data_IF_983537030286
#
_entry.id   IF_983537030286
#
_cell.length_a   1.000
_cell.length_b   1.000
_cell.length_c   1.000
_cell.angle_alpha   90.00
_cell.angle_beta   90.00
_cell.angle_gamma   90.00
#
_symmetry.space_group_name_H-M   'P 1'
#
loop_
_entity.id
_entity.type
_entity.pdbx_description
1 polymer ?
#
# COMPACT_ATOMS: atom_id res chain seq x y z
N UNK A 1 17.49 -9.68 -16.63
CA UNK A 1 16.38 -8.78 -18.07
C UNK A 1 16.30 -7.35 -17.49
N UNK A 2 15.99 -6.81 -18.07
CA UNK A 2 15.54 -5.00 -18.42
C UNK A 2 14.57 -5.21 -17.15
N UNK A 3 13.25 -6.05 -17.85
CA UNK A 3 11.76 -5.66 -17.63
C UNK A 3 11.87 -6.45 -16.26
N UNK A 4 12.65 -7.15 -15.42
CA UNK A 4 12.20 -7.62 -14.44
C UNK A 4 13.05 -6.46 -13.33
N UNK A 5 14.20 -5.99 -13.80
CA UNK A 5 14.71 -4.57 -12.94
C UNK A 5 13.85 -4.02 -12.82
N UNK A 6 12.79 -3.46 -13.80
CA UNK A 6 12.23 -2.16 -13.60
C UNK A 6 11.05 -2.35 -12.78
N UNK A 7 10.42 -3.51 -12.73
CA UNK A 7 9.39 -4.08 -12.34
C UNK A 7 9.68 -4.24 -10.41
N UNK A 8 10.73 -4.86 -10.34
CA UNK A 8 11.74 -4.31 -9.15
C UNK A 8 11.30 -3.44 -8.50
N UNK A 9 12.10 -2.45 -9.22
CA UNK A 9 12.63 -1.00 -8.49
C UNK A 9 10.75 -0.66 -8.42
N UNK A 10 10.28 -0.34 -8.97
CA UNK A 10 8.45 0.15 -9.14
C UNK A 10 8.13 -0.57 -7.80
N UNK A 11 7.75 -1.72 -7.22
CA UNK A 11 7.89 -2.58 -6.56
C UNK A 11 8.15 -2.32 -5.25
N UNK A 12 9.56 -1.97 -5.21
CA UNK A 12 10.11 -1.35 -4.01
C UNK A 12 10.08 0.45 -3.75
N UNK A 13 9.41 1.05 -4.98
CA UNK A 13 9.51 1.99 -4.46
C UNK A 13 7.90 2.42 -3.80
N UNK A 14 6.49 1.21 -4.26
CA UNK A 14 5.36 0.81 -3.97
C UNK A 14 5.57 0.71 -2.00
N UNK A 15 6.58 -0.49 -2.07
CA UNK A 15 6.20 -0.71 -0.38
C UNK A 15 6.61 0.35 0.73
N UNK A 16 7.66 0.88 -0.32
CA UNK A 16 8.21 2.20 0.86
C UNK A 16 6.98 2.72 1.34
N UNK A 17 6.30 3.24 -0.02
CA UNK A 17 4.75 4.54 0.45
C UNK A 17 3.86 3.64 1.00
N UNK A 18 3.75 2.07 0.73
CA UNK A 18 2.65 1.42 1.78
C UNK A 18 3.54 1.70 3.28
N UNK A 19 4.44 1.33 3.27
CA UNK A 19 5.32 1.11 4.76
C UNK A 19 4.71 2.71 5.62
N UNK A 20 5.37 4.17 4.74
CA UNK A 20 4.80 4.95 5.16
C UNK A 20 3.20 4.96 5.65
N UNK A 21 2.88 4.51 4.48
CA UNK A 21 0.92 4.70 4.86
C UNK A 21 0.62 3.79 5.97
N UNK A 22 1.32 2.64 6.27
CA UNK A 22 0.77 1.78 7.76
C UNK A 22 1.03 2.69 8.67
N UNK A 23 2.40 3.36 8.61
CA UNK A 23 2.62 3.90 10.25
C UNK A 23 1.97 5.23 10.11
N UNK A 24 1.30 5.91 9.43
CA UNK A 24 0.35 6.57 9.83
C UNK A 24 -0.84 6.59 10.37
N UNK A 25 -1.16 5.24 9.28
CA UNK A 25 -2.71 4.68 9.97
C UNK A 25 -2.60 3.75 11.26
N UNK A 26 -0.70 3.34 12.04
CA UNK A 26 -1.08 3.25 12.89
C UNK A 26 -0.79 4.45 14.40
N UNK A 27 -0.49 5.74 14.08
CA UNK A 27 -0.70 6.55 14.74
C UNK A 27 -1.92 7.34 15.03
N UNK A 28 -3.13 7.07 13.79
CA UNK A 28 -4.26 7.43 14.01
C UNK A 28 -5.08 6.29 14.54
N UNK A 29 -4.57 4.79 15.27
CA UNK A 29 -4.83 4.22 15.97
C UNK A 29 -5.52 2.79 15.12
N UNK A 30 -5.34 2.97 14.32
CA UNK A 30 -5.78 1.83 13.03
C UNK A 30 -4.43 0.58 13.44
N UNK A 31 -5.42 -0.68 13.77
CA UNK A 31 -5.08 -1.65 13.40
C UNK A 31 -4.40 -2.13 11.75
N UNK A 32 -3.31 -3.12 11.85
CA UNK A 32 -3.21 -3.59 10.42
C UNK A 32 -4.73 -4.36 9.67
N UNK A 33 -5.44 -4.82 10.45
CA UNK A 33 -6.49 -5.62 9.94
C UNK A 33 -7.09 -4.40 9.19
N UNK A 34 -8.28 -3.58 10.28
CA UNK A 34 -8.62 -1.96 9.89
C UNK A 34 -8.03 -1.39 8.47
N UNK A 35 -6.52 -1.69 8.73
CA UNK A 35 -6.18 -0.75 7.50
C UNK A 35 -6.31 -1.67 5.82
N UNK A 36 -6.47 -2.84 6.44
CA UNK A 36 -6.95 -3.37 5.30
C UNK A 36 -7.68 -3.49 4.80
N UNK A 37 -8.87 -3.84 5.59
CA UNK A 37 -9.98 -3.03 4.99
C UNK A 37 -10.55 -2.02 4.38
N UNK A 38 -9.67 -1.09 4.95
CA UNK A 38 -9.95 0.31 4.55
C UNK A 38 -9.38 0.41 2.84
N UNK A 39 -8.12 -0.36 2.40
CA UNK A 39 -7.55 -0.36 1.64
C UNK A 39 -8.11 -0.86 0.57
N UNK A 40 -9.01 -2.22 1.27
CA UNK A 40 -9.86 -2.94 -0.14
C UNK A 40 -11.06 -1.57 -0.82
N UNK A 41 -12.17 -1.18 0.91
CA UNK A 41 -12.72 -0.23 0.53
C UNK A 41 -12.30 0.69 -0.37
N UNK A 42 -11.19 1.07 -0.41
CA UNK A 42 -10.62 2.32 -1.24
C UNK A 42 -10.81 1.69 -3.10
N UNK A 43 -10.27 0.83 -3.21
CA UNK A 43 -9.46 0.47 -4.38
C UNK A 43 -11.14 -0.09 -4.82
N UNK A 44 -11.93 -0.67 -4.20
CA UNK A 44 -13.14 -0.43 -4.79
C UNK A 44 -13.97 0.27 -5.07
N UNK A 45 -13.77 1.13 -4.73
CA UNK A 45 -14.69 2.81 -5.02
C UNK A 45 -13.84 3.40 -6.02
N UNK A 46 -12.65 3.11 -6.01
CA UNK A 46 -11.59 3.56 -7.27
C UNK A 46 -12.56 2.98 -8.93
N UNK A 47 -13.31 1.38 -8.60
CA UNK A 47 -13.05 0.74 -9.55
C UNK A 47 -14.39 0.46 -9.98
N UNK A 48 -15.55 1.31 -9.22
CA UNK A 48 -16.63 1.43 -9.56
C UNK A 48 -17.21 2.69 -10.18
#
# INVERSE_FOLDING_TARGET
DQSDRITQKRKELAMQQIRIFLSSMKEMGYTSEQTLNLIQQAVKEEHS
#
